data_IF_975670890991
#
_entry.id   IF_975670890991
#
_cell.length_a   1.000
_cell.length_b   1.000
_cell.length_c   1.000
_cell.angle_alpha   90.00
_cell.angle_beta   90.00
_cell.angle_gamma   90.00
#
_symmetry.space_group_name_H-M   'P 1'
#
loop_
_entity.id
_entity.type
_entity.pdbx_description
1 polymer ?
#
# COMPACT_ATOMS: atom_id res chain seq x y z
N UNK A 1 -7.74 -9.52 27.86
CA UNK A 1 -7.18 -8.43 27.20
C UNK A 1 -7.31 -8.63 25.53
N UNK A 2 -7.84 -7.47 24.79
CA UNK A 2 -8.07 -7.73 23.67
C UNK A 2 -7.29 -6.75 22.78
N UNK A 3 -5.46 -6.44 23.29
CA UNK A 3 -4.79 -5.95 22.26
C UNK A 3 -4.81 -6.41 20.73
N UNK A 4 -5.59 -5.80 19.55
CA UNK A 4 -5.60 -6.65 18.38
C UNK A 4 -4.55 -5.79 17.99
N UNK A 5 -3.36 -5.68 17.95
CA UNK A 5 -2.63 -4.71 17.25
C UNK A 5 -3.08 -4.40 15.50
N UNK A 6 -3.26 -3.16 15.65
CA UNK A 6 -3.87 -2.98 14.04
C UNK A 6 -2.87 -2.99 12.55
N UNK A 7 -2.52 -4.10 12.49
CA UNK A 7 -1.54 -5.06 11.20
C UNK A 7 -1.84 -3.76 10.52
N UNK A 8 -0.94 -3.09 10.05
CA UNK A 8 -1.07 -2.18 8.69
C UNK A 8 -1.40 -3.00 7.18
N UNK A 9 -2.06 -2.35 6.16
CA UNK A 9 -2.31 -3.03 5.11
C UNK A 9 -0.29 -3.07 4.37
N UNK A 10 -0.11 -4.24 4.16
CA UNK A 10 1.20 -4.11 2.99
C UNK A 10 1.02 -3.17 1.92
N UNK A 11 -0.28 -3.43 1.25
CA UNK A 11 -0.72 -2.67 -0.38
C UNK A 11 -2.00 -2.16 -0.21
N UNK A 12 -1.65 -0.84 -0.54
CA UNK A 12 -3.16 0.07 -0.49
C UNK A 12 -3.06 0.55 -2.15
N UNK A 13 -4.49 1.15 -2.91
CA UNK A 13 -4.69 1.19 -3.97
C UNK A 13 -5.55 2.51 -3.79
N UNK A 14 -5.15 3.95 -4.59
CA UNK A 14 -6.05 5.57 -4.54
C UNK A 14 -7.09 5.20 -5.54
N UNK A 15 -7.47 5.76 -5.39
CA UNK A 15 -8.96 6.07 -6.37
C UNK A 15 -8.60 6.09 -7.81
N UNK A 16 -7.33 6.76 -8.10
CA UNK A 16 -6.65 7.23 -9.62
C UNK A 16 -6.55 5.60 -10.30
N UNK A 17 -6.28 4.42 -9.54
CA UNK A 17 -5.88 3.22 -10.10
C UNK A 17 -4.63 3.23 -9.47
N UNK A 18 -3.71 3.70 -8.97
CA UNK A 18 -2.43 3.73 -8.32
C UNK A 18 -2.18 2.62 -7.42
N UNK A 19 -0.71 1.43 -7.61
CA UNK A 19 -0.97 1.14 -6.21
C UNK A 19 0.53 1.09 -5.52
N UNK A 20 0.14 0.51 -4.32
CA UNK A 20 1.51 1.46 -3.56
C UNK A 20 1.87 -0.12 -2.44
N UNK A 21 3.00 0.06 -2.07
CA UNK A 21 4.01 -0.84 -1.40
C UNK A 21 3.49 -0.17 0.29
N UNK A 22 2.84 0.03 1.61
CA UNK A 22 2.73 0.70 2.26
C UNK A 22 3.98 0.23 3.38
N UNK A 23 5.08 0.68 3.25
CA UNK A 23 6.12 0.39 4.57
C UNK A 23 6.52 1.46 5.39
N UNK A 24 7.11 0.91 7.11
CA UNK A 24 6.82 1.90 7.83
C UNK A 24 6.34 3.38 7.95
N UNK A 25 5.01 2.84 7.05
CA UNK A 25 3.76 4.45 7.15
C UNK A 25 4.28 5.09 5.78
N UNK A 26 5.35 4.55 4.86
CA UNK A 26 5.61 5.69 3.56
C UNK A 26 4.75 4.74 2.56
N UNK A 27 4.03 5.58 1.63
CA UNK A 27 3.54 4.98 0.14
C UNK A 27 4.37 5.23 -0.98
N UNK A 28 5.02 3.64 -1.49
CA UNK A 28 5.88 3.71 -2.38
C UNK A 28 5.20 2.99 -3.61
N UNK A 29 5.03 4.14 -4.76
CA UNK A 29 4.09 3.74 -5.35
C UNK A 29 4.32 2.47 -6.58
N UNK A 30 3.69 1.34 -6.97
CA UNK A 30 4.02 0.08 -7.82
C UNK A 30 4.45 0.69 -9.21
N UNK A 31 5.07 0.96 -9.90
CA UNK A 31 5.29 0.63 -11.01
C UNK A 31 4.42 0.17 -12.25
N UNK A 32 4.11 -1.42 -11.85
CA UNK A 32 3.63 -2.58 -12.82
C UNK A 32 3.20 -3.29 -12.13
N UNK A 33 2.44 -3.90 -12.45
CA UNK A 33 1.39 -4.96 -12.23
C UNK A 33 2.64 -6.19 -12.40
N UNK A 34 3.46 -6.53 -12.76
CA UNK A 34 4.37 -7.77 -12.87
C UNK A 34 4.91 -7.29 -11.54
N UNK A 35 5.26 -6.26 -11.05
CA UNK A 35 6.34 -5.60 -10.31
C UNK A 35 5.56 -6.47 -8.63
N UNK A 36 4.20 -6.04 -8.93
CA UNK A 36 3.10 -5.94 -8.00
C UNK A 36 3.24 -7.31 -7.26
N UNK A 37 2.96 -8.66 -8.61
CA UNK A 37 3.25 -9.89 -8.27
C UNK A 37 3.81 -9.90 -7.74
N UNK A 38 5.48 -9.75 -8.06
CA UNK A 38 6.59 -10.09 -7.83
C UNK A 38 6.70 -9.87 -6.34
N UNK A 39 6.44 -8.99 -5.62
CA UNK A 39 6.34 -7.97 -4.02
C UNK A 39 4.87 -9.13 -3.43
N UNK A 40 3.69 -9.10 -4.02
CA UNK A 40 3.07 -9.40 -3.41
C UNK A 40 2.63 -11.51 -3.49
N UNK A 41 3.86 -12.33 -2.92
CA UNK A 41 3.70 -13.94 -3.11
C UNK A 41 2.90 -14.15 -1.97
N UNK A 42 2.28 -13.28 -1.11
CA UNK A 42 1.13 -14.36 -0.28
C UNK A 42 0.13 -13.61 -1.22
N UNK A 43 -0.10 -13.19 -1.78
CA UNK A 43 -1.20 -12.67 -2.46
C UNK A 43 -2.62 -11.60 -1.40
N UNK A 44 -1.80 -10.92 -1.06
CA UNK A 44 -2.04 -9.95 -0.04
C UNK A 44 -3.42 -9.04 -0.93
N UNK A 45 -4.22 -8.70 0.25
CA UNK A 45 -5.49 -7.67 -0.56
C UNK A 45 -4.66 -6.36 -0.85
N UNK A 46 -5.43 -5.59 -2.12
CA UNK A 46 -5.07 -4.07 -2.07
C UNK A 46 -6.29 -3.32 -1.15
N UNK A 47 -5.87 -2.45 -0.30
CA UNK A 47 -6.74 -2.06 0.50
C UNK A 47 -7.13 -0.78 -0.07
N UNK A 48 -8.32 -0.62 -0.58
CA UNK A 48 -8.42 1.35 -1.25
C UNK A 48 -8.62 2.09 -0.40
N UNK A 49 -7.67 3.52 -0.25
CA UNK A 49 -7.90 4.60 0.56
C UNK A 49 -8.19 5.49 -0.48
N UNK A 50 -7.98 6.67 0.31
CA UNK A 50 -9.01 8.13 -0.16
C UNK A 50 -7.86 8.93 -0.42
N UNK A 51 -8.13 9.83 -1.55
CA UNK A 51 -6.96 10.94 -2.10
C UNK A 51 -6.48 11.76 -1.18
N UNK A 52 -7.10 11.88 0.49
CA UNK A 52 -7.02 12.39 1.39
C UNK A 52 -5.84 11.76 1.89
N UNK A 53 -6.11 10.30 2.46
CA UNK A 53 -5.06 9.48 2.71
C UNK A 53 -3.75 9.69 2.26
N UNK A 54 -3.68 9.33 0.90
CA UNK A 54 -2.67 8.96 -0.05
C UNK A 54 -1.59 10.73 0.08
N UNK A 55 -2.23 11.87 0.26
CA UNK A 55 -2.09 13.04 0.62
C UNK A 55 -1.36 13.40 1.89
N UNK A 56 -1.96 12.38 2.88
CA UNK A 56 -1.02 12.74 4.54
C UNK A 56 0.12 11.68 4.63
N UNK A 57 0.19 10.88 3.75
CA UNK A 57 0.98 9.50 4.34
C UNK A 57 2.36 10.46 3.43
N UNK A 58 3.53 9.88 3.99
CA UNK A 58 4.74 10.21 3.24
C UNK A 58 4.80 9.73 1.93
N UNK A 59 5.88 10.00 1.19
CA UNK A 59 5.72 9.39 -0.45
C UNK A 59 7.63 8.77 -0.51
N UNK A 60 7.50 7.45 -0.68
CA UNK A 60 9.20 7.12 -1.45
C UNK A 60 9.12 6.67 -2.62
N UNK A 61 10.45 6.52 -3.08
CA UNK A 61 10.45 6.11 -4.32
C UNK A 61 9.47 5.17 -5.06
N UNK A 62 9.57 5.04 -6.15
CA UNK A 62 8.94 4.38 -7.13
C UNK A 62 10.09 2.66 -7.35
N UNK A 63 8.93 2.23 -6.90
CA UNK A 63 9.45 0.83 -7.19
C UNK A 63 8.82 -0.13 -8.50
#
# INVERSE_FOLDING_TARGET
>A
MLTKEAKLPQFVGDPGGTIYHLKNGTLHPIRSWQKFVELNKEKLPIVKISYITVSLLAKGELI
#
